data_IF_137769290990
#
_entry.id   IF_137769290990
#
_cell.length_a   1.000
_cell.length_b   1.000
_cell.length_c   1.000
_cell.angle_alpha   90.00
_cell.angle_beta   90.00
_cell.angle_gamma   90.00
#
_symmetry.space_group_name_H-M   'P 1'
#
loop_
_entity.id
_entity.type
_entity.pdbx_description
1 polymer ?
#
# COMPACT_ATOMS: atom_id res chain seq x y z
N UNK A 1 35.09 0.01 -9.22
CA UNK A 1 36.22 -0.46 -8.74
C UNK A 1 36.21 -2.39 -9.11
N UNK A 2 35.43 -2.83 -8.46
CA UNK A 2 35.54 -4.43 -8.16
C UNK A 2 35.57 -5.10 -9.72
N UNK A 3 34.74 -4.59 -10.76
CA UNK A 3 34.97 -4.93 -12.24
C UNK A 3 35.75 -5.17 -12.89
N UNK A 4 36.13 -3.62 -13.19
CA UNK A 4 37.62 -2.89 -13.50
C UNK A 4 39.12 -3.24 -12.99
N UNK A 5 39.43 -3.64 -11.68
CA UNK A 5 40.49 -4.15 -11.20
C UNK A 5 40.84 -5.83 -11.39
N UNK A 6 39.58 -6.74 -12.09
CA UNK A 6 39.84 -8.01 -12.43
C UNK A 6 41.32 -8.21 -12.88
N UNK A 7 41.94 -9.24 -12.07
CA UNK A 7 43.49 -9.32 -12.78
C UNK A 7 44.62 -7.98 -12.58
N UNK A 8 44.00 -7.06 -12.53
CA UNK A 8 44.84 -5.79 -11.94
C UNK A 8 45.43 -5.69 -10.38
N UNK A 9 44.74 -5.83 -9.83
CA UNK A 9 44.81 -5.91 -8.40
C UNK A 9 45.48 -7.59 -7.60
N UNK A 10 45.73 -7.82 -6.77
CA UNK A 10 46.55 -8.94 -5.47
C UNK A 10 44.63 -9.29 -5.29
N UNK A 11 44.47 -10.76 -5.49
CA UNK A 11 43.25 -11.45 -4.96
C UNK A 11 42.88 -10.93 -3.66
N UNK A 12 43.77 -10.80 -2.48
CA UNK A 12 43.12 -10.73 -1.27
C UNK A 12 42.77 -9.09 -1.06
N UNK A 13 43.14 -8.39 -1.69
CA UNK A 13 42.64 -6.91 -2.15
C UNK A 13 41.24 -6.62 -2.76
N UNK A 14 41.28 -7.49 -3.66
CA UNK A 14 40.12 -7.84 -4.87
C UNK A 14 38.78 -8.43 -3.98
N UNK A 15 39.05 -8.83 -2.42
CA UNK A 15 37.92 -9.70 -2.47
C UNK A 15 37.64 -8.88 -1.03
N UNK A 16 38.53 -7.65 -0.79
CA UNK A 16 38.49 -6.69 0.30
C UNK A 16 37.43 -5.52 -0.55
N UNK A 17 37.52 -5.06 -1.47
CA UNK A 17 36.49 -4.15 -2.45
C UNK A 17 35.23 -4.71 -2.38
N UNK A 18 35.12 -6.55 -2.96
CA UNK A 18 33.87 -7.21 -2.13
C UNK A 18 33.09 -7.19 -1.36
N UNK A 19 34.09 -7.32 -0.38
CA UNK A 19 33.04 -7.24 1.31
C UNK A 19 32.61 -5.83 1.33
N UNK A 20 33.55 -4.82 1.20
CA UNK A 20 32.79 -3.51 1.26
C UNK A 20 31.56 -2.89 0.80
N UNK A 21 31.78 -3.98 -0.87
CA UNK A 21 30.23 -3.42 -1.31
C UNK A 21 29.55 -4.28 -0.62
N UNK A 22 29.71 -5.31 -0.15
CA UNK A 22 28.27 -6.09 0.32
C UNK A 22 28.09 -5.17 1.66
N UNK A 23 29.15 -4.96 2.02
CA UNK A 23 28.74 -3.72 3.35
C UNK A 23 28.05 -2.62 3.22
N UNK A 24 28.62 -1.75 2.49
CA UNK A 24 27.56 -0.73 1.96
C UNK A 24 26.26 -0.84 1.18
N UNK A 25 26.03 -1.68 0.71
CA UNK A 25 24.71 -2.67 -0.34
C UNK A 25 24.01 -2.35 1.84
N UNK A 26 24.67 -3.33 2.54
CA UNK A 26 24.04 -3.72 3.63
C UNK A 26 23.45 -2.48 4.38
N UNK A 27 24.12 -1.41 4.27
CA UNK A 27 23.77 0.13 5.25
C UNK A 27 22.67 0.61 4.38
N UNK A 28 22.60 0.23 2.80
CA UNK A 28 21.22 0.88 1.91
C UNK A 28 19.85 0.68 3.08
N UNK A 29 20.16 -1.12 3.17
CA UNK A 29 19.15 -1.73 3.89
C UNK A 29 18.90 -1.33 5.56
N UNK A 30 19.76 -1.00 5.80
CA UNK A 30 19.93 -0.38 7.35
C UNK A 30 18.86 0.96 7.60
N UNK A 31 19.39 2.01 6.34
CA UNK A 31 18.59 3.00 6.24
C UNK A 31 17.36 3.21 5.89
N UNK A 32 17.04 2.59 4.66
CA UNK A 32 15.92 2.79 3.79
C UNK A 32 14.97 2.01 5.49
N UNK A 33 15.40 0.65 5.59
CA UNK A 33 14.18 -0.08 6.99
C UNK A 33 14.00 1.15 8.02
N UNK A 34 14.96 1.91 8.32
CA UNK A 34 14.46 3.19 10.13
C UNK A 34 13.34 3.68 8.98
N UNK A 35 13.24 4.32 7.49
CA UNK A 35 12.12 5.16 7.26
C UNK A 35 11.18 4.22 7.33
N UNK A 36 10.75 3.08 6.50
CA UNK A 36 9.62 2.22 5.96
C UNK A 36 9.08 1.57 7.71
N UNK A 37 10.12 1.28 8.42
CA UNK A 37 9.25 0.69 9.75
C UNK A 37 8.60 2.13 10.67
N UNK A 38 9.25 3.34 10.40
CA UNK A 38 8.69 4.11 11.04
C UNK A 38 7.43 4.73 11.02
N UNK A 39 7.38 4.36 9.56
CA UNK A 39 6.02 4.71 8.92
C UNK A 39 4.79 3.78 9.67
N UNK A 40 5.01 2.83 9.83
CA UNK A 40 3.84 2.01 10.49
C UNK A 40 3.96 2.04 12.23
N UNK A 41 5.01 2.25 12.84
CA UNK A 41 4.91 2.58 14.45
C UNK A 41 6.15 3.61 14.43
N UNK A 42 6.12 4.50 14.55
CA UNK A 42 7.11 6.24 14.96
C UNK A 42 7.30 6.33 16.21
N UNK A 43 6.74 5.46 16.90
CA UNK A 43 6.73 5.81 18.39
C UNK A 43 6.44 6.97 19.69
N UNK A 44 5.98 6.44 20.62
CA UNK A 44 5.17 7.57 21.33
C UNK A 44 6.12 8.80 21.37
N UNK A 45 7.19 8.61 22.21
CA UNK A 45 8.25 9.54 22.25
C UNK A 45 8.96 10.85 20.86
N UNK A 46 8.57 10.24 19.67
CA UNK A 46 8.08 11.08 18.76
C UNK A 46 6.72 11.25 17.98
N UNK A 47 5.67 10.60 18.76
CA UNK A 47 4.44 10.71 18.77
C UNK A 47 3.97 12.47 19.43
N UNK A 48 4.66 12.45 20.57
CA UNK A 48 4.44 13.74 21.38
C UNK A 48 4.75 14.83 21.27
N UNK A 49 6.06 14.35 20.13
CA UNK A 49 6.73 16.46 19.50
C UNK A 49 6.60 16.21 17.94
N UNK A 50 5.39 15.34 17.85
CA UNK A 50 5.38 15.52 16.32
C UNK A 50 3.78 16.72 15.45
N UNK A 51 4.97 17.52 15.19
CA UNK A 51 3.57 19.02 14.51
C UNK A 51 4.42 19.88 15.33
N UNK A 52 5.14 19.51 16.83
CA UNK A 52 5.95 20.71 17.27
C UNK A 52 7.15 21.51 16.53
N UNK A 53 7.82 21.05 15.67
CA UNK A 53 9.16 21.81 15.17
C UNK A 53 9.91 20.82 15.83
N UNK A 54 10.16 20.20 16.41
CA UNK A 54 11.30 19.71 17.65
C UNK A 54 11.11 17.90 17.23
N UNK A 55 10.77 17.34 16.17
CA UNK A 55 10.99 16.59 15.71
C UNK A 55 12.26 15.80 15.57
N UNK A 56 13.11 16.54 15.78
CA UNK A 56 14.60 16.13 14.95
C UNK A 56 15.06 15.25 16.36
N UNK A 57 14.85 16.21 17.66
CA UNK A 57 15.47 15.80 19.22
C UNK A 57 14.83 14.44 19.18
N UNK A 58 13.99 14.25 18.76
CA UNK A 58 13.65 12.65 18.59
C UNK A 58 13.69 11.59 17.98
N UNK A 59 14.93 11.76 16.32
CA UNK A 59 15.44 11.39 15.71
C UNK A 59 15.88 9.79 15.35
N UNK A 60 16.20 9.59 16.72
CA UNK A 60 17.19 7.81 16.93
C UNK A 60 15.97 7.03 17.15
N UNK A 61 14.90 7.64 18.21
CA UNK A 61 13.63 6.98 18.86
C UNK A 61 12.80 6.37 17.56
N UNK A 62 12.84 7.99 16.62
CA UNK A 62 12.18 7.49 15.60
C UNK A 62 12.27 6.51 14.61
N UNK A 63 14.05 6.35 14.38
CA UNK A 63 14.67 5.23 13.40
C UNK A 63 14.78 4.23 13.69
N UNK A 64 15.08 4.09 15.40
CA UNK A 64 15.42 2.46 15.91
C UNK A 64 13.88 2.26 16.59
N UNK A 65 12.54 2.43 15.73
CA UNK A 65 11.41 2.11 16.25
C UNK A 65 11.06 0.88 16.52
N UNK A 66 9.41 0.12 17.46
CA UNK A 66 9.50 -1.01 18.07
C UNK A 66 9.96 -2.34 16.84
N UNK A 67 9.37 -2.16 15.51
CA UNK A 67 9.23 -2.99 14.73
C UNK A 67 10.87 -2.29 13.26
N UNK A 68 11.83 -1.94 14.10
CA UNK A 68 13.16 -1.87 13.15
C UNK A 68 13.66 -2.81 13.38
N UNK A 69 14.16 -3.57 14.20
CA UNK A 69 14.67 -4.69 14.28
C UNK A 69 14.70 -6.01 13.96
N UNK A 70 12.66 -6.42 14.32
CA UNK A 70 12.36 -7.56 13.90
C UNK A 70 12.65 -7.27 12.04
N UNK A 71 11.92 -5.99 11.49
CA UNK A 71 12.32 -6.04 10.05
C UNK A 71 13.58 -6.14 9.44
N UNK A 72 14.13 -5.92 10.19
CA UNK A 72 15.58 -5.87 9.75
C UNK A 72 15.87 -7.16 9.52
N UNK A 73 15.82 -7.47 10.15
CA UNK A 73 16.29 -9.18 10.40
C UNK A 73 15.45 -9.96 9.05
N UNK A 74 14.25 -9.91 9.12
CA UNK A 74 13.36 -10.43 8.15
C UNK A 74 13.91 -10.10 6.69
N UNK A 75 14.49 -8.13 6.24
CA UNK A 75 14.60 -8.23 5.31
C UNK A 75 16.26 -8.81 4.81
N UNK A 76 16.93 -8.65 5.78
CA UNK A 76 18.42 -9.18 5.56
C UNK A 76 17.85 -11.11 5.00
N UNK A 77 17.13 -11.97 5.85
CA UNK A 77 17.15 -13.11 5.58
C UNK A 77 16.51 -13.04 3.94
N UNK A 78 15.14 -12.22 3.59
CA UNK A 78 15.24 -12.18 2.39
C UNK A 78 15.68 -12.18 1.13
N UNK A 79 16.95 -10.71 1.58
CA UNK A 79 17.74 -11.10 0.79
C UNK A 79 18.86 -11.86 0.59
N UNK A 80 19.52 -12.43 1.88
CA UNK A 80 19.89 -13.48 1.70
C UNK A 80 19.70 -14.79 0.52
N UNK A 81 18.20 -15.23 1.01
CA UNK A 81 17.54 -16.57 0.43
C UNK A 81 17.84 -15.90 -1.11
N UNK A 82 17.20 -14.64 -1.67
CA UNK A 82 17.57 -14.06 -3.05
C UNK A 82 18.74 -14.56 -3.71
N UNK A 83 19.70 -14.22 -2.47
CA UNK A 83 21.11 -13.84 -3.64
C UNK A 83 21.38 -15.86 -3.34
N UNK A 84 21.00 -16.15 -2.84
CA UNK A 84 20.92 -18.00 -3.41
C UNK A 84 20.50 -18.20 -4.41
N UNK A 85 19.25 -17.69 -4.59
CA UNK A 85 18.36 -18.60 -5.70
C UNK A 85 19.25 -17.89 -6.74
N UNK A 86 19.24 -16.44 -6.79
CA UNK A 86 20.31 -16.01 -8.18
C UNK A 86 21.77 -16.56 -8.33
N UNK A 87 22.37 -17.13 -7.15
CA UNK A 87 23.46 -17.68 -7.61
C UNK A 87 23.17 -19.66 -8.01
N UNK A 88 21.94 -20.15 -7.60
CA UNK A 88 21.48 -21.40 -8.22
C UNK A 88 21.09 -21.08 -10.28
N UNK A 89 20.13 -19.93 -10.56
CA UNK A 89 20.38 -19.92 -11.68
C UNK A 89 21.64 -19.81 -12.18
N UNK A 90 22.63 -18.59 -11.51
CA UNK A 90 24.31 -18.81 -12.26
C UNK A 90 24.41 -20.22 -12.49
N UNK A 91 24.62 -20.98 -11.11
CA UNK A 91 25.11 -22.09 -11.29
C UNK A 91 24.36 -22.79 -12.09
N UNK A 92 23.14 -22.90 -12.11
CA UNK A 92 22.38 -24.11 -13.54
C UNK A 92 22.99 -24.27 -14.55
N UNK A 93 23.60 -22.92 -15.22
CA UNK A 93 24.32 -22.93 -16.42
C UNK A 93 25.33 -23.74 -16.56
N UNK A 94 26.14 -23.84 -15.54
CA UNK A 94 27.39 -25.66 -15.72
C UNK A 94 26.79 -26.92 -15.97
N UNK A 95 27.60 -27.25 -17.37
CA UNK A 95 27.61 -28.32 -17.84
C UNK A 95 27.66 -29.88 -16.95
N UNK A 96 26.69 -30.26 -16.09
CA UNK A 96 26.61 -31.53 -15.22
C UNK A 96 27.46 -32.76 -15.99
N UNK A 97 28.00 -32.83 -17.29
CA UNK A 97 28.91 -33.91 -17.98
C UNK A 97 30.08 -33.48 -18.11
N UNK A 98 30.26 -32.07 -17.82
CA UNK A 98 32.05 -31.66 -18.35
C UNK A 98 32.89 -31.40 -16.80
N UNK A 99 31.73 -30.03 -15.75
CA UNK A 99 31.84 -30.08 -14.85
C UNK A 99 30.95 -30.24 -13.66
N UNK A 100 30.69 -31.51 -13.83
CA UNK A 100 29.54 -32.48 -12.34
C UNK A 100 29.76 -32.04 -11.09
N UNK A 101 31.69 -31.80 -11.16
CA UNK A 101 31.84 -31.86 -9.41
C UNK A 101 31.48 -29.78 -9.06
N UNK A 102 31.95 -29.26 -10.13
CA UNK A 102 32.27 -27.68 -8.97
C UNK A 102 30.21 -27.34 -9.22
N UNK A 103 29.44 -27.90 -10.47
CA UNK A 103 28.09 -27.78 -10.12
C UNK A 103 27.51 -28.07 -9.39
N UNK A 104 28.21 -29.47 -8.67
CA UNK A 104 27.73 -30.57 -7.49
C UNK A 104 28.21 -29.05 -6.15
N UNK A 105 28.98 -28.46 -6.13
CA UNK A 105 29.40 -27.85 -4.96
C UNK A 105 29.02 -26.20 -4.96
N UNK A 106 28.88 -25.65 -6.11
CA UNK A 106 28.19 -24.39 -6.43
C UNK A 106 26.52 -24.42 -5.90
N UNK A 107 25.79 -25.53 -6.16
CA UNK A 107 24.78 -25.84 -6.21
C UNK A 107 24.32 -25.93 -4.86
N UNK A 108 25.05 -27.04 -3.80
CA UNK A 108 24.52 -27.24 -2.14
C UNK A 108 25.08 -26.12 -1.76
N UNK A 109 26.12 -25.65 -1.98
CA UNK A 109 26.36 -23.86 -1.62
C UNK A 109 25.31 -23.04 -1.08
N UNK A 110 25.14 -22.94 -2.65
CA UNK A 110 23.94 -22.18 -2.63
C UNK A 110 22.89 -22.04 -2.69
N UNK A 111 21.88 -23.82 -2.12
CA UNK A 111 21.14 -23.67 -1.47
C UNK A 111 21.18 -23.88 0.29
N UNK A 112 22.35 -23.91 0.56
CA UNK A 112 22.67 -23.50 2.09
C UNK A 112 22.03 -22.20 2.44
N UNK A 113 22.13 -20.98 1.20
CA UNK A 113 21.68 -19.89 1.86
C UNK A 113 20.17 -19.79 1.87
N UNK A 114 19.66 -20.78 1.65
CA UNK A 114 17.62 -20.76 1.73
C UNK A 114 17.54 -21.21 3.00
N UNK A 115 18.55 -21.82 3.76
CA UNK A 115 17.97 -22.55 5.46
C UNK A 115 18.08 -21.04 6.14
N UNK A 116 18.76 -20.51 6.55
CA UNK A 116 18.72 -19.80 7.49
C UNK A 116 17.43 -18.82 7.11
N UNK A 117 17.02 -18.62 5.91
CA UNK A 117 15.66 -17.41 6.12
C UNK A 117 14.36 -18.84 6.08
N UNK A 118 14.37 -19.76 6.15
CA UNK A 118 13.30 -20.84 6.44
C UNK A 118 13.18 -20.94 8.10
N UNK A 119 13.98 -21.26 8.91
CA UNK A 119 14.15 -21.36 10.21
C UNK A 119 13.79 -20.21 11.14
N UNK A 120 14.74 -18.68 10.26
CA UNK A 120 14.68 -18.22 11.25
C UNK A 120 13.02 -17.03 10.69
N UNK A 121 12.70 -16.97 9.54
CA UNK A 121 11.90 -16.28 8.89
C UNK A 121 10.66 -16.40 10.41
N UNK A 122 9.94 -17.32 10.41
CA UNK A 122 8.72 -17.36 11.33
C UNK A 122 9.28 -16.69 12.52
N UNK A 123 10.55 -16.55 13.13
CA UNK A 123 10.82 -16.57 14.40
C UNK A 123 10.45 -15.00 14.46
N UNK A 124 11.41 -14.58 13.53
CA UNK A 124 11.44 -13.47 12.96
C UNK A 124 10.14 -12.20 12.78
N UNK A 125 9.26 -13.03 12.03
CA UNK A 125 7.71 -12.78 11.66
C UNK A 125 6.86 -12.72 12.57
N UNK A 126 7.14 -13.73 13.93
CA UNK A 126 6.27 -13.66 15.25
C UNK A 126 6.66 -12.25 15.95
N UNK A 127 8.02 -12.29 15.84
CA UNK A 127 8.53 -10.98 16.52
C UNK A 127 7.87 -9.61 16.06
N UNK A 128 8.17 -9.55 14.94
CA UNK A 128 7.36 -8.71 13.76
C UNK A 128 5.93 -8.24 14.50
N UNK A 129 5.26 -9.37 14.54
CA UNK A 129 3.76 -9.49 14.92
C UNK A 129 3.42 -8.68 16.38
N UNK A 130 4.32 -8.77 16.91
CA UNK A 130 4.17 -9.14 18.31
C UNK A 130 4.78 -7.75 19.07
N UNK A 131 5.54 -6.72 17.99
CA UNK A 131 5.62 -5.31 17.51
C UNK A 131 4.65 -4.66 17.39
N UNK A 132 4.04 -5.38 16.62
CA UNK A 132 2.43 -4.06 15.86
C UNK A 132 1.61 -4.10 16.86
N UNK A 133 1.05 -2.52 16.67
CA UNK A 133 0.16 -1.99 17.64
C UNK A 133 -1.05 -2.91 17.44
N UNK A 134 -2.39 -3.19 18.33
CA UNK A 134 -3.38 -3.95 18.44
C UNK A 134 -4.42 -2.92 17.33
N UNK A 135 -4.01 -1.58 17.18
CA UNK A 135 -5.34 -0.82 16.05
C UNK A 135 -5.00 -1.57 15.06
N UNK A 136 -3.62 -2.00 14.49
CA UNK A 136 -3.45 -2.38 12.94
C UNK A 136 -3.19 -4.02 12.91
N UNK A 137 -3.51 -4.73 14.29
CA UNK A 137 -3.08 -6.02 14.44
C UNK A 137 -4.91 -6.86 14.27
N UNK A 138 -5.70 -5.87 14.62
CA UNK A 138 -7.68 -6.13 14.48
C UNK A 138 -7.63 -7.10 12.78
N UNK A 139 -6.88 -6.33 11.58
CA UNK A 139 -6.68 -6.79 10.19
C UNK A 139 -6.16 -8.32 10.02
N UNK A 140 -5.59 -8.74 10.75
CA UNK A 140 -4.76 -9.80 10.99
C UNK A 140 -5.79 -10.92 11.84
N UNK A 141 -6.40 -10.74 13.32
CA UNK A 141 -7.41 -11.12 14.11
C UNK A 141 -8.61 -11.77 13.25
N UNK A 142 -8.58 -10.61 12.01
CA UNK A 142 -10.29 -10.82 11.57
C UNK A 142 -10.13 -12.34 10.17
N UNK A 143 -8.78 -11.75 9.93
CA UNK A 143 -8.43 -13.29 9.28
C UNK A 143 -8.24 -14.71 9.79
N UNK A 144 -8.30 -14.91 11.50
CA UNK A 144 -7.96 -16.05 11.61
C UNK A 144 -9.32 -16.11 12.13
N UNK A 145 -10.08 -15.46 13.03
CA UNK A 145 -11.72 -15.81 12.89
C UNK A 145 -12.26 -16.34 11.52
N UNK A 146 -12.14 -15.90 10.55
CA UNK A 146 -12.79 -16.23 9.41
C UNK A 146 -12.20 -17.41 8.80
N UNK A 147 -11.30 -18.60 9.54
CA UNK A 147 -10.91 -19.53 8.63
C UNK A 147 -11.56 -20.35 8.55
N UNK A 148 -13.19 -20.86 8.77
CA UNK A 148 -13.73 -21.44 9.16
C UNK A 148 -14.98 -21.31 7.73
N UNK A 149 -14.71 -19.86 7.71
CA UNK A 149 -16.32 -19.80 6.42
C UNK A 149 -15.21 -19.13 5.25
N UNK A 150 -14.52 -19.36 5.12
CA UNK A 150 -13.47 -19.26 3.52
C UNK A 150 -13.30 -18.00 2.90
N UNK A 151 -13.91 -16.70 4.23
CA UNK A 151 -13.63 -15.38 3.79
C UNK A 151 -12.57 -15.34 4.73
N UNK A 152 -10.93 -14.76 4.05
CA UNK A 152 -10.15 -14.50 4.41
C UNK A 152 -10.05 -13.12 4.46
N UNK A 153 -9.48 -12.31 4.95
CA UNK A 153 -8.51 -10.97 4.55
C UNK A 153 -7.69 -11.26 3.71
N UNK A 154 -7.79 -10.39 2.74
CA UNK A 154 -6.42 -10.10 2.15
C UNK A 154 -4.93 -10.22 2.87
N UNK A 155 -4.87 -9.49 4.02
CA UNK A 155 -3.70 -10.03 4.94
C UNK A 155 -3.24 -11.31 5.37
N UNK A 156 -4.43 -12.10 5.77
CA UNK A 156 -4.23 -13.56 6.03
C UNK A 156 -3.67 -14.29 5.08
N UNK A 157 -4.70 -14.29 3.98
CA UNK A 157 -4.06 -14.65 2.68
C UNK A 157 -2.47 -14.87 2.14
N UNK A 158 -2.44 -13.38 2.13
CA UNK A 158 -0.98 -13.20 1.51
C UNK A 158 0.04 -13.71 2.54
N UNK A 159 0.03 -13.79 3.97
CA UNK A 159 0.47 -14.73 5.31
C UNK A 159 0.50 -15.64 4.51
N UNK A 160 -0.14 -16.90 4.47
CA UNK A 160 -0.19 -17.78 4.09
C UNK A 160 -0.04 -18.24 2.78
N UNK A 161 -0.26 -17.57 1.72
CA UNK A 161 0.65 -17.68 0.48
C UNK A 161 1.89 -17.78 0.74
N UNK A 162 2.49 -16.70 1.07
CA UNK A 162 4.26 -16.30 1.58
C UNK A 162 4.76 -17.54 2.33
N UNK A 163 3.97 -18.60 3.27
CA UNK A 163 4.52 -19.49 4.81
C UNK A 163 4.55 -20.75 3.48
N UNK A 164 3.16 -21.03 2.18
CA UNK A 164 3.39 -21.97 1.97
C UNK A 164 4.49 -22.32 0.99
N UNK A 165 4.24 -20.76 -0.22
CA UNK A 165 5.28 -20.46 -1.09
C UNK A 165 6.72 -21.06 -0.74
N UNK A 166 6.86 -20.25 0.50
CA UNK A 166 8.48 -20.81 1.01
C UNK A 166 8.70 -21.96 1.51
N UNK A 167 7.59 -22.67 1.79
CA UNK A 167 7.83 -24.48 2.30
C UNK A 167 8.00 -25.25 1.15
N UNK A 168 7.22 -24.30 0.01
CA UNK A 168 7.27 -25.09 -1.46
C UNK A 168 9.01 -24.94 -2.50
N UNK A 169 9.40 -23.45 -1.94
CA UNK A 169 10.66 -23.52 -1.99
C UNK A 169 11.48 -24.29 -2.18
N UNK A 170 11.99 -24.56 -0.16
CA UNK A 170 12.54 -25.38 0.18
C UNK A 170 12.56 -26.49 -0.22
N UNK A 171 11.15 -27.47 -0.13
CA UNK A 171 10.93 -28.69 -0.88
C UNK A 171 11.48 -29.01 -1.89
N UNK A 172 11.24 -28.27 -3.19
CA UNK A 172 11.52 -28.30 -4.50
C UNK A 172 13.11 -28.01 -4.75
N UNK A 173 13.58 -26.95 -3.91
CA UNK A 173 15.00 -26.44 -4.15
C UNK A 173 16.09 -28.21 -3.02
N UNK A 174 15.67 -28.84 -2.26
CA UNK A 174 16.31 -29.78 -1.49
C UNK A 174 16.10 -30.81 -2.69
N UNK A 175 14.42 -31.23 -3.01
CA UNK A 175 14.50 -32.54 -3.95
C UNK A 175 14.92 -32.17 -5.28
N UNK A 176 15.30 -31.29 -5.86
CA UNK A 176 15.99 -31.15 -7.16
C UNK A 176 17.37 -30.42 -7.12
N UNK A 177 17.60 -29.68 -6.26
CA UNK A 177 19.06 -28.92 -6.19
C UNK A 177 19.54 -29.12 -5.33
N UNK A 178 19.51 -29.75 -4.18
CA UNK A 178 20.35 -30.85 -3.11
C UNK A 178 20.72 -32.20 -3.49
N UNK A 179 19.50 -32.98 -3.84
CA UNK A 179 19.49 -34.34 -4.11
C UNK A 179 20.04 -34.38 -5.42
N UNK A 180 19.65 -34.21 -5.94
CA UNK A 180 20.16 -34.14 -7.92
C UNK A 180 20.78 -32.74 -8.56
N UNK A 181 21.85 -32.14 -7.86
CA UNK A 181 22.22 -30.89 -8.54
C UNK A 181 23.25 -31.33 -9.70
N UNK A 182 23.73 -32.53 -10.05
CA UNK A 182 24.19 -32.24 -11.63
C UNK A 182 23.31 -32.18 -12.97
N UNK A 183 21.61 -32.97 -12.54
CA UNK A 183 20.67 -32.25 -13.81
C UNK A 183 19.79 -31.24 -13.01
N UNK A 184 20.08 -30.30 -12.15
CA UNK A 184 19.75 -29.23 -11.78
C UNK A 184 19.34 -28.15 -12.91
N UNK A 185 18.61 -28.02 -13.66
CA UNK A 185 18.63 -27.08 -15.06
C UNK A 185 18.04 -25.60 -14.82
N UNK A 186 18.24 -25.30 -15.69
CA UNK A 186 17.57 -23.53 -15.70
C UNK A 186 16.19 -23.06 -15.28
N UNK A 187 15.61 -23.93 -16.18
CA UNK A 187 14.11 -23.76 -15.51
C UNK A 187 13.37 -23.72 -14.38
N UNK A 188 14.22 -24.70 -13.70
CA UNK A 188 14.01 -25.18 -12.01
C UNK A 188 14.77 -23.68 -11.40
N UNK A 189 15.87 -23.51 -11.84
CA UNK A 189 16.44 -22.00 -10.78
C UNK A 189 14.92 -21.22 -11.57
N UNK A 190 14.84 -20.57 -12.57
CA UNK A 190 14.19 -19.46 -12.72
C UNK A 190 12.73 -20.10 -12.43
N UNK A 191 12.19 -20.89 -11.89
CA UNK A 191 10.63 -21.50 -11.70
C UNK A 191 10.77 -20.36 -9.76
N UNK A 192 12.06 -21.31 -9.07
CA UNK A 192 12.26 -20.69 -7.70
C UNK A 192 12.89 -19.67 -7.57
N UNK A 193 13.26 -18.59 -8.20
CA UNK A 193 13.34 -17.30 -8.31
C UNK A 193 11.98 -16.48 -8.40
N UNK A 194 11.54 -16.86 -9.18
CA UNK A 194 9.99 -16.10 -9.51
C UNK A 194 9.31 -16.55 -8.01
N UNK A 195 9.36 -17.88 -7.51
CA UNK A 195 8.85 -18.04 -6.62
C UNK A 195 9.17 -17.14 -5.48
N UNK A 196 10.36 -17.08 -5.51
CA UNK A 196 10.79 -16.34 -4.16
C UNK A 196 10.60 -14.60 -4.66
N UNK A 197 11.02 -14.25 -5.77
CA UNK A 197 9.92 -12.79 -5.88
C UNK A 197 8.51 -12.75 -5.55
N UNK A 198 7.56 -13.60 -5.70
CA UNK A 198 6.42 -13.55 -5.69
C UNK A 198 5.96 -13.38 -4.55
N UNK A 199 6.69 -14.36 -3.83
CA UNK A 199 6.71 -14.46 -1.64
C UNK A 199 7.21 -12.81 -1.38
N UNK A 200 8.10 -12.16 -1.86
CA UNK A 200 8.46 -11.14 -1.44
C UNK A 200 7.50 -9.67 -2.11
N UNK A 201 7.01 -10.22 -2.87
CA UNK A 201 6.06 -9.12 -3.36
C UNK A 201 4.78 -9.34 -2.65
N UNK A 202 4.08 -10.07 -2.22
CA UNK A 202 3.03 -10.47 -1.35
C UNK A 202 3.32 -10.00 0.15
N UNK A 203 4.74 -10.43 0.69
CA UNK A 203 5.08 -9.59 2.03
C UNK A 203 4.68 -7.93 1.90
N UNK A 204 5.77 -7.62 0.94
CA UNK A 204 5.62 -6.19 0.89
C UNK A 204 4.46 -5.32 0.37
N UNK A 205 3.42 -6.28 -0.18
CA UNK A 205 2.01 -6.10 -0.12
C UNK A 205 1.41 -6.29 1.29
N UNK A 206 1.30 -7.28 1.87
CA UNK A 206 0.95 -6.99 3.22
C UNK A 206 1.20 -6.04 3.87
N UNK A 207 2.55 -5.53 3.99
CA UNK A 207 3.31 -4.60 5.26
C UNK A 207 2.48 -3.58 4.37
N UNK A 208 2.01 -3.03 3.39
CA UNK A 208 1.65 -1.85 2.83
C UNK A 208 -0.35 -1.84 3.05
N UNK A 209 -0.52 -3.48 3.36
CA UNK A 209 -1.73 -3.29 3.63
C UNK A 209 -2.30 -2.43 5.21
N UNK A 210 -1.54 -3.05 6.07
CA UNK A 210 -1.45 -2.96 7.26
C UNK A 210 -0.74 -1.74 7.63
N UNK A 211 -0.20 -0.96 6.67
CA UNK A 211 -0.61 0.40 7.46
C UNK A 211 -1.33 1.40 6.74
N UNK A 212 -2.04 1.19 6.30
CA UNK A 212 -3.41 2.12 5.69
C UNK A 212 -4.70 2.18 7.57
N UNK A 213 -4.84 3.38 7.32
CA UNK A 213 -4.71 4.41 6.54
C UNK A 213 -3.90 5.41 6.24
N UNK A 214 -2.57 4.79 7.13
CA UNK A 214 -2.15 5.71 7.54
C UNK A 214 -1.05 5.88 6.69
N UNK A 215 -0.34 7.29 6.37
CA UNK A 215 1.19 7.61 5.95
C UNK A 215 2.32 7.43 6.87
N UNK A 216 2.34 7.93 8.24
CA UNK A 216 2.34 8.14 9.27
C UNK A 216 1.61 7.64 10.19
N UNK A 217 1.43 5.98 10.94
CA UNK A 217 1.18 5.91 11.73
C UNK A 217 0.30 6.53 13.38
N UNK A 218 -0.93 6.80 13.68
CA UNK A 218 -1.35 7.81 13.99
C UNK A 218 -0.98 9.21 14.21
N UNK A 219 -0.40 9.47 13.20
CA UNK A 219 0.11 11.11 12.82
C UNK A 219 -0.41 11.42 11.74
N UNK A 220 -0.32 10.98 10.28
CA UNK A 220 -1.21 11.33 9.28
C UNK A 220 -1.51 10.14 8.11
N UNK A 221 -2.90 10.76 7.94
CA UNK A 221 -3.44 9.92 6.93
C UNK A 221 -2.84 9.58 5.44
N UNK A 222 -3.36 8.59 4.57
CA UNK A 222 -3.24 8.41 3.54
C UNK A 222 -3.21 9.43 2.19
N UNK A 223 -4.18 10.52 2.98
CA UNK A 223 -4.27 11.82 2.18
C UNK A 223 -3.93 13.13 2.82
N UNK A 224 -2.13 12.81 3.55
CA UNK A 224 -1.24 14.15 4.21
C UNK A 224 -2.93 14.60 5.23
N UNK A 225 -3.59 14.63 5.79
CA UNK A 225 -4.17 14.85 6.59
C UNK A 225 -3.81 14.83 8.05
N UNK A 226 -3.40 15.33 8.79
CA UNK A 226 -2.89 14.61 9.94
C UNK A 226 -3.91 14.95 11.44
N UNK A 227 -3.44 13.54 12.03
CA UNK A 227 -4.54 12.95 12.99
C UNK A 227 -4.06 13.85 13.81
N UNK A 228 -2.49 14.14 14.45
CA UNK A 228 -2.07 15.07 16.03
C UNK A 228 -2.55 16.31 15.73
N UNK A 229 -2.33 16.98 16.94
CA UNK A 229 -3.33 18.34 16.71
C UNK A 229 -1.54 19.38 16.58
N UNK A 230 -1.14 20.34 16.06
CA UNK A 230 -0.34 21.31 15.35
C UNK A 230 -1.01 22.65 16.01
N UNK A 231 0.09 23.07 16.82
CA UNK A 231 -0.19 24.80 17.47
C UNK A 231 -0.82 24.96 18.26
N UNK A 232 -1.33 26.37 18.93
CA UNK A 232 -2.67 26.74 19.98
C UNK A 232 -3.96 27.30 19.07
N UNK A 233 -4.86 26.80 19.04
CA UNK A 233 -5.27 25.70 20.41
C UNK A 233 -5.25 24.19 19.31
N UNK A 234 -4.58 23.02 20.53
CA UNK A 234 -4.65 22.14 20.20
C UNK A 234 -5.78 21.43 19.07
N UNK A 235 -6.32 21.95 17.94
CA UNK A 235 -7.57 21.20 17.22
C UNK A 235 -6.35 20.60 16.22
N UNK A 236 -7.13 19.13 15.67
CA UNK A 236 -6.38 18.57 14.82
C UNK A 236 -7.17 18.74 13.46
N UNK A 237 -6.45 19.02 12.56
CA UNK A 237 -6.45 18.65 10.82
C UNK A 237 -7.72 18.82 10.30
N UNK A 238 -8.27 17.24 11.12
CA UNK A 238 -9.87 16.89 10.76
C UNK A 238 -10.82 18.12 11.53
N UNK A 239 -10.36 18.11 12.63
CA UNK A 239 -11.66 19.04 13.34
C UNK A 239 -11.66 20.82 12.50
N UNK A 240 -10.21 20.96 11.89
CA UNK A 240 -10.40 22.42 11.26
C UNK A 240 -10.97 22.54 10.09
N UNK A 241 -10.87 21.30 8.91
CA UNK A 241 -11.14 21.17 7.76
C UNK A 241 -12.59 20.86 7.75
N UNK A 242 -13.33 20.10 9.16
CA UNK A 242 -14.69 20.24 9.15
C UNK A 242 -15.48 21.18 9.70
N UNK A 243 -14.80 22.23 10.16
CA UNK A 243 -15.50 23.55 10.54
C UNK A 243 -15.04 24.82 9.44
N UNK A 244 -13.40 24.88 8.52
CA UNK A 244 -13.47 25.76 8.28
C UNK A 244 -13.56 25.23 6.65
N UNK A 245 -13.71 24.32 6.07
CA UNK A 245 -13.73 23.97 5.16
C UNK A 245 -12.36 23.04 4.73
N UNK A 246 -12.32 22.22 3.50
CA UNK A 246 -10.77 21.92 3.47
C UNK A 246 -10.45 22.51 2.40
N UNK A 247 -10.96 22.99 1.10
CA UNK A 247 -10.52 23.49 -0.13
C UNK A 247 -10.01 25.33 0.45
N UNK A 248 -10.23 25.76 1.43
CA UNK A 248 -9.42 26.67 1.59
C UNK A 248 -8.09 27.02 1.51
N UNK A 249 -7.58 25.45 1.91
CA UNK A 249 -6.10 25.55 2.40
C UNK A 249 -5.42 25.09 1.17
N UNK A 250 -6.26 24.39 -0.15
CA UNK A 250 -6.14 23.62 -1.05
C UNK A 250 -4.71 24.60 -1.71
N UNK A 251 -3.93 24.39 -2.20
CA UNK A 251 -2.74 24.61 -3.38
C UNK A 251 -3.43 24.16 -4.85
N UNK A 252 -4.23 23.57 -4.92
CA UNK A 252 -4.96 23.63 -6.20
C UNK A 252 -6.13 24.50 -5.98
N UNK A 253 -6.92 25.32 -5.34
CA UNK A 253 -7.98 25.87 -5.06
C UNK A 253 -7.53 27.50 -5.89
N UNK A 254 -8.05 28.38 -6.51
CA UNK A 254 -7.87 29.61 -6.69
C UNK A 254 -8.40 30.68 -6.23
N UNK A 255 -7.74 32.01 -6.08
CA UNK A 255 -8.42 32.80 -4.76
C UNK A 255 -9.72 33.05 -5.14
N UNK A 256 -10.00 32.89 -6.88
CA UNK A 256 -11.41 33.30 -7.44
C UNK A 256 -12.48 32.37 -6.84
N UNK A 257 -12.15 31.12 -6.91
CA UNK A 257 -12.74 29.77 -6.77
C UNK A 257 -13.34 29.98 -5.33
N UNK A 258 -12.69 30.01 -4.19
CA UNK A 258 -12.39 30.50 -2.85
C UNK A 258 -13.62 31.44 -2.74
N UNK A 259 -13.53 32.64 -2.63
CA UNK A 259 -14.14 33.55 -3.12
C UNK A 259 -15.37 32.95 -3.23
N UNK A 260 -15.70 32.85 -4.53
CA UNK A 260 -17.54 32.24 -4.85
C UNK A 260 -17.97 31.56 -4.41
N UNK A 261 -17.32 30.54 -3.62
CA UNK A 261 -17.26 29.27 -3.21
C UNK A 261 -18.16 29.29 -1.26
N UNK A 262 -17.33 30.40 -0.63
CA UNK A 262 -17.59 31.26 0.43
C UNK A 262 -18.83 31.77 0.29
N UNK A 263 -18.83 32.82 -0.81
CA UNK A 263 -20.62 33.31 -1.47
C UNK A 263 -21.90 32.45 -0.98
N UNK A 264 -21.55 31.46 -1.97
CA UNK A 264 -22.11 30.36 -2.11
C UNK A 264 -22.75 29.39 -0.80
N UNK A 265 -21.52 29.21 0.00
CA UNK A 265 -21.93 28.32 1.70
C UNK A 265 -22.80 29.14 2.45
N UNK A 266 -22.68 30.86 2.22
CA UNK A 266 -23.81 31.54 3.10
C UNK A 266 -25.09 31.45 2.28
N UNK A 267 -25.07 31.50 1.53
CA UNK A 267 -26.87 31.13 0.77
C UNK A 267 -27.25 29.77 1.14
N UNK A 268 -26.28 28.74 1.13
CA UNK A 268 -27.17 27.43 0.97
C UNK A 268 -28.21 26.87 2.06
N UNK A 269 -29.08 26.19 1.96
CA UNK A 269 -30.15 26.26 2.81
C UNK A 269 -30.50 24.42 3.02
N UNK A 270 -29.90 23.69 2.83
CA UNK A 270 -29.19 22.23 2.89
C UNK A 270 -30.05 21.64 1.84
N UNK A 271 -31.00 22.31 0.15
CA UNK A 271 -31.26 22.07 -0.61
C UNK A 271 -30.85 21.45 -1.67
N UNK A 272 -30.30 20.62 -2.47
CA UNK A 272 -29.33 20.50 -4.23
C UNK A 272 -30.39 21.58 -4.93
N UNK A 273 -29.95 22.70 -4.72
CA UNK A 273 -29.63 23.87 -5.42
C UNK A 273 -28.77 23.94 -5.74
N UNK A 274 -28.53 22.83 -7.38
CA UNK A 274 -27.12 23.17 -7.86
C UNK A 274 -27.14 22.78 -9.40
N UNK A 275 -28.48 22.90 -9.50
CA UNK A 275 -28.99 22.59 -11.08
C UNK A 275 -29.65 24.47 -11.10
N UNK A 276 -28.57 24.52 -12.66
CA UNK A 276 -28.71 25.85 -13.13
C UNK A 276 -30.16 25.88 -13.57
N UNK A 277 -31.08 27.24 -13.39
CA UNK A 277 -32.14 27.82 -13.31
C UNK A 277 -32.09 27.85 -15.43
N UNK A 278 -31.17 27.61 -16.04
CA UNK A 278 -30.78 27.86 -17.50
C UNK A 278 -30.16 27.19 -18.29
N UNK A 279 -29.93 25.85 -17.50
CA UNK A 279 -28.81 24.47 -18.48
C UNK A 279 -29.54 23.55 -17.67
N UNK A 280 -31.49 23.13 -17.57
CA UNK A 280 -31.51 22.06 -17.26
C UNK A 280 -31.28 21.27 -15.90
N UNK A 281 -31.64 19.72 -16.02
CA UNK A 281 -31.17 19.27 -14.52
C UNK A 281 -29.60 18.47 -14.64
N UNK A 282 -28.42 19.94 -15.31
CA UNK A 282 -27.41 19.66 -15.00
C UNK A 282 -26.70 19.74 -14.19
N UNK A 283 -25.44 19.44 -13.05
CA UNK A 283 -24.98 20.70 -11.70
C UNK A 283 -24.32 21.52 -12.83
N UNK A 284 -23.77 22.11 -12.15
CA UNK A 284 -23.02 23.23 -12.39
C UNK A 284 -21.65 22.66 -12.57
N UNK A 285 -20.98 23.69 -13.58
CA UNK A 285 -19.37 23.39 -13.61
C UNK A 285 -19.13 23.42 -12.57
N UNK A 286 -19.19 24.51 -12.03
CA UNK A 286 -18.35 25.46 -11.15
C UNK A 286 -18.46 24.23 -9.78
N UNK A 287 -19.87 23.48 -9.06
CA UNK A 287 -19.77 22.64 -8.04
C UNK A 287 -19.13 21.02 -8.52
N UNK A 288 -19.15 20.86 -9.62
CA UNK A 288 -18.37 19.85 -10.50
C UNK A 288 -16.95 20.06 -10.34
N UNK A 289 -16.49 21.17 -10.12
CA UNK A 289 -15.31 21.71 -10.51
C UNK A 289 -14.63 21.75 -8.80
N UNK A 290 -15.51 21.85 -7.79
CA UNK A 290 -15.36 22.23 -6.21
C UNK A 290 -15.25 20.21 -5.98
N UNK A 291 -16.15 19.33 -6.20
CA UNK A 291 -16.33 18.09 -6.47
C UNK A 291 -15.00 17.29 -6.69
N UNK A 292 -14.49 17.17 -7.73
CA UNK A 292 -13.40 17.21 -8.88
C UNK A 292 -11.76 17.94 -7.74
N UNK A 293 -11.75 18.69 -7.29
CA UNK A 293 -10.84 19.13 -5.95
C UNK A 293 -11.03 18.24 -4.85
N UNK A 294 -12.42 18.16 -3.96
CA UNK A 294 -12.18 17.38 -2.90
C UNK A 294 -11.57 16.07 -3.72
N UNK A 295 -12.05 15.14 -4.74
CA UNK A 295 -11.28 13.91 -4.93
C UNK A 295 -9.98 14.14 -5.42
N UNK A 296 -9.35 14.97 -5.82
CA UNK A 296 -7.94 15.05 -6.16
C UNK A 296 -7.40 15.59 -4.91
N UNK A 297 -7.88 15.82 -4.00
CA UNK A 297 -7.61 16.36 -2.67
C UNK A 297 -7.09 14.88 -1.51
N UNK A 298 -8.23 15.06 -1.60
CA UNK A 298 -8.64 13.33 -0.58
C UNK A 298 -9.00 11.85 -1.01
N UNK A 299 -9.29 11.67 -2.31
CA UNK A 299 -9.50 10.16 -2.52
C UNK A 299 -8.19 9.54 -3.46
N UNK A 300 -7.77 10.67 -4.34
CA UNK A 300 -6.48 10.21 -5.51
C UNK A 300 -5.46 9.73 -5.44
N UNK A 301 -5.24 9.98 -3.78
CA UNK A 301 -3.88 9.54 -3.22
C UNK A 301 -3.77 7.89 -2.91
N UNK A 302 -5.54 6.92 -2.93
CA UNK A 302 -5.30 5.94 -3.10
C UNK A 302 -6.37 5.43 -4.09
N UNK A 303 -7.53 6.20 -5.07
CA UNK A 303 -7.89 5.66 -5.95
C UNK A 303 -7.45 6.25 -7.44
N UNK A 304 -7.67 5.52 -8.06
CA UNK A 304 -7.49 6.53 -9.40
C UNK A 304 -8.91 6.75 -10.02
N UNK A 305 -9.36 7.60 -10.95
CA UNK A 305 -10.49 7.81 -11.83
C UNK A 305 -10.95 6.37 -12.69
N UNK A 306 -9.93 5.66 -13.32
CA UNK A 306 -10.67 5.11 -14.45
C UNK A 306 -9.51 3.64 -14.39
N UNK A 307 -8.61 3.34 -14.03
CA UNK A 307 -7.42 2.59 -13.83
C UNK A 307 -7.45 1.75 -12.37
N UNK A 308 -6.49 0.76 -12.00
CA UNK A 308 -6.23 0.62 -10.52
C UNK A 308 -6.94 1.55 -9.39
N UNK A 309 -7.66 0.08 -9.01
CA UNK A 309 -8.56 1.30 -7.72
C UNK A 309 -9.78 2.05 -7.99
N UNK A 310 -10.01 2.28 -9.48
CA UNK A 310 -10.89 2.98 -10.45
C UNK A 310 -12.11 3.69 -9.73
N UNK A 311 -12.46 4.71 -8.97
CA UNK A 311 -13.95 4.94 -8.38
C UNK A 311 -14.98 4.44 -9.51
N UNK A 312 -14.89 5.09 -10.72
CA UNK A 312 -15.80 4.86 -11.57
C UNK A 312 -16.33 3.74 -11.26
N UNK A 313 -15.63 2.35 -11.11
CA UNK A 313 -16.02 1.01 -11.52
C UNK A 313 -16.65 0.82 -10.04
N UNK A 314 -16.17 0.96 -8.67
CA UNK A 314 -16.46 1.20 -7.64
C UNK A 314 -18.04 1.42 -7.10
N UNK A 315 -18.71 2.80 -7.99
CA UNK A 315 -19.37 3.09 -7.89
C UNK A 315 -20.53 2.99 -9.02
N UNK A 316 -20.32 2.43 -9.93
CA UNK A 316 -20.87 2.23 -11.36
C UNK A 316 -22.41 1.70 -11.17
N UNK A 317 -22.52 0.82 -9.83
CA UNK A 317 -23.72 0.05 -8.97
C UNK A 317 -24.39 0.90 -7.66
N UNK A 318 -23.92 2.01 -7.98
CA UNK A 318 -24.24 3.27 -6.39
C UNK A 318 -24.92 4.74 -6.96
N UNK A 319 -26.21 4.94 -6.71
CA UNK A 319 -26.87 5.81 -7.03
C UNK A 319 -26.54 7.26 -6.01
N UNK A 320 -26.85 8.27 -6.49
CA UNK A 320 -26.60 9.22 -5.90
C UNK A 320 -26.51 9.49 -4.47
N UNK A 321 -27.81 9.01 -3.75
CA UNK A 321 -28.12 8.60 -2.43
C UNK A 321 -26.87 7.68 -2.06
N UNK A 322 -27.07 6.72 -2.31
CA UNK A 322 -25.70 5.43 -1.74
C UNK A 322 -24.45 6.35 -1.96
N UNK A 323 -24.22 7.48 -2.83
CA UNK A 323 -23.02 8.05 -2.59
C UNK A 323 -23.00 8.87 -1.74
N UNK A 324 -23.75 9.43 -1.55
CA UNK A 324 -23.88 10.51 0.00
C UNK A 324 -23.93 9.91 1.29
N UNK A 325 -24.37 8.63 1.43
CA UNK A 325 -24.35 7.84 3.04
C UNK A 325 -22.83 7.12 2.54
N UNK A 326 -22.25 7.08 1.94
CA UNK A 326 -21.05 6.36 1.87
C UNK A 326 -20.32 7.41 1.86
N UNK A 327 -20.52 8.46 1.85
CA UNK A 327 -19.35 9.81 2.30
C UNK A 327 -19.63 10.50 3.77
N UNK A 328 -21.13 10.26 4.22
CA UNK A 328 -21.57 10.54 5.43
C UNK A 328 -20.88 9.18 6.41
N UNK A 329 -20.74 8.25 6.11
CA UNK A 329 -19.80 7.03 6.72
C UNK A 329 -18.53 7.45 6.78
N UNK A 330 -17.93 8.03 6.19
CA UNK A 330 -16.40 8.63 5.79
C UNK A 330 -16.05 9.64 6.32
N UNK A 331 -16.90 10.35 6.57
CA UNK A 331 -17.02 12.10 7.17
C UNK A 331 -17.35 11.92 9.13
N UNK A 332 -18.36 11.30 9.39
CA UNK A 332 -18.94 10.50 10.56
C UNK A 332 -17.67 10.18 11.01
N UNK A 333 -17.15 8.60 10.45
CA UNK A 333 -15.72 8.09 10.89
C UNK A 333 -15.53 7.25 12.16
N UNK A 334 -16.92 7.08 12.26
CA UNK A 334 -17.27 5.91 13.65
C UNK A 334 -16.34 4.98 13.56
N UNK A 335 -16.37 4.25 14.71
CA UNK A 335 -15.01 2.81 15.15
C UNK A 335 -15.78 1.86 14.35
N UNK A 336 -17.20 1.33 14.22
CA UNK A 336 -17.47 0.53 13.78
C UNK A 336 -17.53 1.12 12.33
N UNK A 337 -17.33 1.64 11.54
CA UNK A 337 -17.37 2.25 10.35
C UNK A 337 -16.35 0.82 9.45
N UNK A 338 -17.16 0.29 8.43
CA UNK A 338 -15.89 -0.77 7.98
C UNK A 338 -14.88 -0.28 7.27
N UNK A 339 -14.73 1.21 6.70
CA UNK A 339 -14.00 1.95 5.82
C UNK A 339 -12.95 2.20 6.66
N UNK A 340 -13.39 2.67 8.14
CA UNK A 340 -12.04 3.24 8.80
C UNK A 340 -10.82 2.32 9.15
N UNK A 341 -10.47 0.78 8.79
CA UNK A 341 -9.82 0.04 8.80
C UNK A 341 -8.89 0.61 7.68
N UNK A 342 -9.49 0.99 6.86
CA UNK A 342 -8.47 1.19 5.30
C UNK A 342 -8.74 2.37 4.12
N UNK A 343 -9.03 3.06 4.87
CA UNK A 343 -9.25 4.26 4.22
C UNK A 343 -9.30 5.98 5.29
N UNK A 344 -9.14 6.59 5.02
CA UNK A 344 -9.07 8.16 6.19
C UNK A 344 -10.08 8.52 6.05
N UNK A 345 -10.25 9.79 7.05
CA UNK A 345 -11.82 9.94 7.66
C UNK A 345 -11.88 11.16 6.05
N UNK A 346 -13.15 11.06 5.38
CA UNK A 346 -13.63 12.47 5.01
C UNK A 346 -13.53 13.62 4.92
N UNK A 347 -13.09 14.53 5.35
CA UNK A 347 -13.68 15.92 5.60
C UNK A 347 -13.63 17.47 4.84
N UNK A 348 -14.11 17.89 5.52
CA UNK A 348 -14.68 18.94 4.63
C UNK A 348 -16.38 19.66 4.78
N UNK A 349 -16.78 20.67 4.86
CA UNK A 349 -17.86 21.42 5.02
C UNK A 349 -18.90 20.29 4.43
N UNK A 350 -20.29 20.70 4.49
CA UNK A 350 -21.26 20.18 3.96
C UNK A 350 -21.69 20.18 2.44
N UNK A 351 -21.75 21.36 2.27
CA UNK A 351 -21.76 21.91 0.80
C UNK A 351 -20.21 21.37 -0.10
N UNK A 352 -19.33 20.86 0.68
CA UNK A 352 -18.04 20.41 -0.01
C UNK A 352 -17.86 18.77 -0.05
N UNK A 353 -18.64 18.01 0.79
CA UNK A 353 -19.21 16.69 0.55
C UNK A 353 -20.28 16.84 -0.44
N UNK A 354 -21.24 17.44 -0.51
CA UNK A 354 -22.53 17.72 -1.51
C UNK A 354 -21.89 17.58 -3.21
N UNK A 355 -21.01 18.43 -3.38
CA UNK A 355 -20.07 19.27 -4.20
C UNK A 355 -18.92 17.74 -5.00
N UNK A 356 -18.59 17.02 -3.42
CA UNK A 356 -18.19 15.58 -4.18
C UNK A 356 -18.68 14.60 -4.62
N UNK A 357 -19.98 14.38 -4.17
CA UNK A 357 -21.53 13.44 -3.79
C UNK A 357 -21.99 13.51 -5.63
N UNK A 358 -22.14 15.00 -5.79
CA UNK A 358 -22.32 15.14 -7.30
C UNK A 358 -20.97 14.78 -8.32
N UNK A 359 -20.13 15.46 -8.28
CA UNK A 359 -18.73 14.88 -8.96
C UNK A 359 -18.46 13.29 -9.23
N UNK A 360 -18.95 12.58 -7.95
CA UNK A 360 -18.60 11.17 -7.78
C UNK A 360 -19.61 10.64 -8.96
N UNK A 361 -20.89 11.26 -8.68
CA UNK A 361 -21.49 10.48 -9.51
C UNK A 361 -22.39 10.72 -11.01
N UNK A 362 -21.22 11.98 -11.71
CA UNK A 362 -21.25 12.29 -12.98
C UNK A 362 -19.89 11.55 -12.71
N UNK A 363 -18.79 11.58 -12.63
CA UNK A 363 -18.25 10.86 -12.75
C UNK A 363 -18.11 9.00 -13.32
N UNK A 364 -19.23 8.67 -12.37
CA UNK A 364 -19.83 7.03 -12.54
C UNK A 364 -20.99 7.20 -13.79
N UNK A 365 -21.67 8.16 -13.97
CA UNK A 365 -23.07 7.92 -14.69
C UNK A 365 -22.84 8.63 -16.21
N UNK A 366 -22.10 9.95 -15.95
CA UNK A 366 -22.64 11.08 -16.71
C UNK A 366 -22.72 10.49 -18.30
N UNK A 367 -21.57 9.67 -18.34
CA UNK A 367 -21.63 9.46 -19.89
C UNK A 367 -22.69 8.04 -20.21
N UNK A 368 -24.19 7.49 -19.32
CA UNK A 368 -25.43 6.76 -19.88
C UNK A 368 -25.95 8.08 -20.47
N UNK A 369 -26.26 9.14 -19.67
CA UNK A 369 -27.79 9.61 -19.93
C UNK A 369 -27.65 10.43 -21.38
N UNK A 370 -26.54 9.80 -22.22
CA UNK A 370 -26.30 10.21 -23.71
C UNK A 370 -26.83 9.31 -24.80
N UNK A 371 -27.53 8.47 -24.16
CA UNK A 371 -28.42 6.82 -25.27
C UNK A 371 -29.64 7.33 -24.84
N UNK A 372 -30.53 7.83 -25.89
CA UNK A 372 -32.01 7.99 -25.77
C UNK A 372 -32.02 6.13 -25.75
N UNK A 373 -33.40 5.96 -24.52
CA UNK A 373 -33.85 4.53 -24.45
C UNK A 373 -34.05 3.99 -25.93
N UNK A 374 -33.74 2.98 -26.23
CA UNK A 374 -34.62 1.91 -27.75
C UNK A 374 -35.91 2.03 -27.61
N UNK A 375 -37.06 2.28 -28.20
CA UNK A 375 -38.18 2.09 -27.60
C UNK A 375 -38.24 0.47 -27.63
N UNK A 376 -38.87 -0.11 -26.90
CA UNK A 376 -39.45 -1.32 -26.23
C UNK A 376 -40.41 -1.91 -27.95
N UNK A 377 -39.55 -2.70 -28.58
CA UNK A 377 -40.86 -3.36 -30.15
C UNK A 377 -41.74 -3.86 -28.96
N UNK A 378 -42.96 -4.09 -28.79
CA UNK A 378 -43.64 -5.00 -28.49
C UNK A 378 -43.87 -6.10 -29.94
N UNK A 379 -43.51 -7.14 -29.85
CA UNK A 379 -43.24 -8.21 -30.47
C UNK A 379 -44.71 -8.40 -30.29
N UNK A 380 -45.62 -8.22 -31.06
CA UNK A 380 -47.19 -9.12 -31.07
C UNK A 380 -46.82 -10.57 -31.17
N UNK A 381 -47.74 -11.17 -30.90
CA UNK A 381 -47.90 -12.60 -30.47
C UNK A 381 -49.26 -12.75 -31.82
N UNK A 382 -48.78 -13.49 -33.10
CA UNK A 382 -49.33 -14.41 -33.41
C UNK A 382 -49.02 -15.50 -34.22
N UNK A 383 -49.97 -16.35 -33.37
CA UNK A 383 -50.52 -17.72 -33.42
C UNK A 383 -50.75 -18.14 -34.63
N UNK A 384 -49.98 -18.86 -35.67
CA UNK A 384 -50.65 -20.04 -36.70
C UNK A 384 -49.73 -20.69 -37.17
#
# INVERSE_FOLDING_TARGET
>A
VYYYTWNRIPERLHLKVGWLYAGASFFTLFIINGILTFMLTPGAAWLEVAGSGQEASRFFQAFFNPTYWPSLFLRTLVCVSLAGLWALVTASRLDGNKQGALKTEVIRWSFGWLLPAFFLMPICFLWYLYQVPESQSQLLGLGISTIGSGTFTQVTRTALITVMTSATILCIAYLVAYRNPREFGFGYAVCLLVLGLAATGSTEKAREMLRKPYVVGEHMYSNGIRKTPVGEPHITEVEKFNSEGYLTQSLWATEEERVAWAEFDHTWNGGVQLASETLGPQVAPETLRRGELMFQGQCLACHTRDAYRSMKNFLRDRDLTSIRNMLGMLHDYKEDSPYRAFMPPLVGTETEREALALYLNEMAHGGEQAQPAEPVHQVARTNN
#
